data_IF_570310255275
#
_entry.id   IF_570310255275
#
_cell.length_a   1.000
_cell.length_b   1.000
_cell.length_c   1.000
_cell.angle_alpha   90.00
_cell.angle_beta   90.00
_cell.angle_gamma   90.00
#
_symmetry.space_group_name_H-M   'P 1'
#
loop_
_entity.id
_entity.type
_entity.pdbx_description
1 polymer ?
#
# COMPACT_ATOMS: atom_id res chain seq x y z
N UNK A 1 -0.81 -8.88 15.01
CA UNK A 1 -1.22 -7.36 15.09
C UNK A 1 -1.42 -6.39 13.53
N UNK A 2 -2.49 -5.96 13.89
CA UNK A 2 -3.03 -5.34 12.47
C UNK A 2 -3.01 -3.91 12.47
N UNK A 3 -3.82 -2.67 12.27
CA UNK A 3 -3.38 -1.57 12.17
C UNK A 3 -3.98 -1.15 13.99
N UNK A 4 -2.85 -0.39 14.35
CA UNK A 4 -3.59 0.22 15.74
C UNK A 4 -4.08 1.66 15.43
N UNK A 5 -4.85 2.37 16.79
CA UNK A 5 -5.68 2.83 16.46
C UNK A 5 -5.14 4.54 16.21
N UNK A 6 -3.84 4.81 16.73
CA UNK A 6 -2.95 5.95 15.86
C UNK A 6 -2.60 5.80 14.16
N UNK A 7 -2.01 4.58 13.58
CA UNK A 7 -2.18 4.33 12.80
C UNK A 7 -3.39 4.48 11.66
N UNK A 8 -4.71 4.30 12.57
CA UNK A 8 -6.15 4.26 11.79
C UNK A 8 -6.24 5.98 11.88
N UNK A 9 -6.13 6.80 13.15
CA UNK A 9 -6.04 8.25 12.94
C UNK A 9 -5.39 8.86 11.75
N UNK A 10 -3.87 8.19 11.62
CA UNK A 10 -2.83 8.47 10.16
C UNK A 10 -3.60 8.82 9.31
N UNK A 11 -3.82 7.87 9.17
CA UNK A 11 -4.53 7.26 7.59
C UNK A 11 -5.67 8.19 7.43
N UNK A 12 -6.85 8.30 8.30
CA UNK A 12 -7.57 8.87 8.22
C UNK A 12 -7.47 10.63 7.83
N UNK A 13 -5.78 11.30 8.62
CA UNK A 13 -5.55 12.72 8.69
C UNK A 13 -5.33 12.66 6.84
N UNK A 14 -4.15 11.53 6.43
CA UNK A 14 -3.78 11.61 5.23
C UNK A 14 -5.15 11.51 4.73
N UNK A 15 -5.58 10.94 4.44
CA UNK A 15 -6.83 10.71 3.24
C UNK A 15 -7.42 12.57 2.98
N UNK A 16 -8.31 13.05 4.13
CA UNK A 16 -8.49 14.43 4.26
C UNK A 16 -7.30 15.43 3.36
N UNK A 17 -5.83 15.22 3.64
CA UNK A 17 -5.20 16.21 3.20
C UNK A 17 -4.91 15.77 1.55
N UNK A 18 -5.24 14.85 1.41
CA UNK A 18 -4.90 14.05 0.01
C UNK A 18 -6.26 14.51 -0.51
N UNK A 19 -7.21 14.80 -0.22
CA UNK A 19 -8.61 14.40 -0.67
C UNK A 19 -8.76 16.23 -0.93
N UNK A 20 -7.97 17.30 -0.05
CA UNK A 20 -8.02 18.73 -0.06
C UNK A 20 -6.61 19.34 -0.86
N UNK A 21 -5.74 18.48 -1.07
CA UNK A 21 -4.76 18.91 -1.94
C UNK A 21 -4.76 18.10 -3.45
N UNK A 22 -5.58 17.27 -3.63
CA UNK A 22 -5.02 15.89 -4.65
C UNK A 22 -4.08 15.72 -4.08
N UNK A 23 -3.05 15.63 -3.42
CA UNK A 23 -1.98 14.64 -3.27
C UNK A 23 -2.43 12.65 -3.02
N UNK A 24 -1.17 12.29 -3.66
CA UNK A 24 -1.12 10.67 -3.46
C UNK A 24 -0.76 10.25 -2.18
N UNK A 25 -1.23 9.17 -1.63
CA UNK A 25 -0.81 8.50 -0.40
C UNK A 25 -0.09 7.59 -0.48
N UNK A 26 1.13 7.73 -0.44
CA UNK A 26 2.36 6.25 -0.08
C UNK A 26 2.54 5.48 1.29
N UNK A 27 2.17 4.81 1.38
CA UNK A 27 2.25 3.94 2.98
C UNK A 27 3.19 3.02 3.35
N UNK A 28 4.21 3.01 3.78
CA UNK A 28 5.10 2.16 4.07
C UNK A 28 4.43 0.56 4.91
N UNK A 29 4.14 -0.56 4.33
CA UNK A 29 3.40 -1.33 4.50
C UNK A 29 4.51 -2.66 4.18
N UNK A 30 4.89 -3.12 5.10
CA UNK A 30 5.98 -4.20 5.16
C UNK A 30 4.84 -5.69 4.91
N UNK A 31 3.77 -5.92 5.99
CA UNK A 31 2.75 -6.91 6.08
C UNK A 31 1.71 -6.91 5.40
N UNK A 32 1.82 -7.52 4.20
CA UNK A 32 0.78 -7.28 2.98
C UNK A 32 -0.74 -7.09 3.74
N UNK A 33 -0.65 -8.07 4.00
CA UNK A 33 -2.51 -8.27 5.08
C UNK A 33 -3.10 -7.05 5.50
N UNK A 34 -2.36 -5.76 5.74
CA UNK A 34 -2.47 -4.66 6.28
C UNK A 34 -2.94 -3.35 5.76
N UNK A 35 -2.70 -4.13 4.42
CA UNK A 35 -3.20 -3.12 3.29
C UNK A 35 -4.54 -3.47 3.10
N UNK A 36 -5.21 -4.17 3.16
CA UNK A 36 -6.79 -4.26 3.02
C UNK A 36 -7.21 -3.26 4.01
N UNK A 37 -6.98 -3.63 5.23
CA UNK A 37 -7.43 -2.68 6.16
C UNK A 37 -6.54 -1.03 5.83
N UNK A 38 -5.68 -0.69 5.61
CA UNK A 38 -5.39 0.49 4.93
C UNK A 38 -6.23 1.30 3.63
N UNK A 39 -6.73 0.58 2.87
CA UNK A 39 -7.33 0.96 1.85
C UNK A 39 -8.84 0.95 2.34
N UNK A 40 -9.53 0.10 3.02
CA UNK A 40 -10.99 0.10 4.32
C UNK A 40 -11.08 1.63 4.62
N UNK A 41 -10.15 1.86 5.53
CA UNK A 41 -9.85 2.91 6.21
C UNK A 41 -9.83 4.39 5.76
N UNK A 42 -8.84 4.14 4.52
CA UNK A 42 -9.00 5.54 3.81
C UNK A 42 -10.35 5.79 2.71
N UNK A 43 -11.16 4.77 1.47
CA UNK A 43 -11.85 4.78 1.39
C UNK A 43 -12.90 5.22 2.28
N UNK A 44 -13.44 4.79 3.09
CA UNK A 44 -14.45 4.87 4.24
C UNK A 44 -14.15 6.51 4.98
N UNK A 45 -13.13 7.17 4.72
CA UNK A 45 -12.71 8.33 4.77
C UNK A 45 -12.98 9.25 3.75
N UNK A 46 -13.58 9.01 2.76
CA UNK A 46 -13.37 9.67 1.55
C UNK A 46 -12.42 9.36 0.06
N UNK A 47 -11.63 9.06 0.52
CA UNK A 47 -10.50 8.94 -0.89
C UNK A 47 -10.91 7.15 -1.42
N UNK A 48 -9.83 7.38 -2.50
CA UNK A 48 -9.62 6.44 -3.78
C UNK A 48 -8.20 5.72 -3.75
N UNK A 49 -8.58 4.23 -4.15
CA UNK A 49 -7.79 3.31 -3.64
C UNK A 49 -6.70 3.83 -5.16
N UNK A 50 -6.65 4.64 -6.12
CA UNK A 50 -6.35 4.66 -7.31
C UNK A 50 -6.00 6.15 -7.13
N UNK A 51 -5.37 6.12 -6.19
CA UNK A 51 -4.54 7.48 -5.62
C UNK A 51 -3.90 7.13 -4.05
N UNK A 52 -3.59 5.81 -3.98
CA UNK A 52 -2.75 5.79 -3.26
C UNK A 52 -1.44 4.28 -3.64
N UNK A 53 -0.37 4.62 -2.84
CA UNK A 53 0.57 3.72 -3.17
C UNK A 53 1.23 2.38 -2.29
N UNK A 54 1.05 1.54 -2.44
CA UNK A 54 1.59 0.37 -1.34
C UNK A 54 2.91 0.45 -1.46
N UNK A 55 3.92 0.89 -0.49
CA UNK A 55 5.51 0.80 -0.86
C UNK A 55 5.93 -0.45 -0.39
N UNK A 56 7.10 -0.97 -0.74
CA UNK A 56 7.47 -2.05 0.08
C UNK A 56 6.66 -3.25 -0.50
N UNK A 57 5.85 -3.27 -2.32
CA UNK A 57 4.61 -4.79 -2.16
C UNK A 57 5.58 -5.76 -1.98
N UNK A 58 6.90 -5.44 -2.32
CA UNK A 58 7.87 -6.79 -3.39
C UNK A 58 7.98 -7.62 -1.46
N UNK A 59 7.79 -7.23 0.10
CA UNK A 59 7.97 -8.29 1.22
C UNK A 59 7.08 -8.42 1.39
N UNK A 60 5.53 -8.49 0.53
CA UNK A 60 4.91 -9.86 0.86
C UNK A 60 4.97 -10.53 0.10
N UNK A 61 4.96 -11.84 0.50
CA UNK A 61 4.93 -12.94 -0.56
C UNK A 61 3.98 -13.16 -1.18
N UNK A 62 3.08 -13.56 -1.12
CA UNK A 62 1.50 -13.86 -1.70
C UNK A 62 1.27 -12.64 -2.62
N UNK A 63 1.67 -13.26 -3.79
CA UNK A 63 1.33 -12.66 -4.95
C UNK A 63 -0.46 -12.51 -5.83
N UNK A 64 -0.87 -13.24 -5.05
CA UNK A 64 -2.99 -12.93 -5.29
C UNK A 64 -3.28 -11.59 -4.46
N UNK A 65 -2.31 -11.44 -3.57
CA UNK A 65 -2.68 -10.21 -2.43
C UNK A 65 -2.37 -9.00 -3.48
N UNK A 66 -0.88 -9.30 -4.41
CA UNK A 66 -1.08 -8.26 -4.94
C UNK A 66 -1.52 -7.51 -6.45
N UNK A 67 -2.51 -9.07 -6.70
CA UNK A 67 -2.89 -9.13 -7.73
C UNK A 67 -4.58 -8.13 -7.61
N UNK A 68 -4.51 -8.55 -6.16
CA UNK A 68 -5.97 -7.87 -5.46
C UNK A 68 -6.09 -6.63 -4.92
N UNK A 69 -4.76 -6.15 -4.56
CA UNK A 69 -4.61 -4.73 -4.52
C UNK A 69 -4.46 -3.71 -5.69
N UNK A 70 -3.87 -4.34 -6.81
CA UNK A 70 -3.40 -3.52 -8.00
C UNK A 70 -5.74 -3.60 -8.49
N UNK A 71 -5.90 -4.62 -8.55
CA UNK A 71 -7.49 -4.75 -8.97
C UNK A 71 -8.38 -3.98 -8.29
N UNK A 72 -8.12 -3.64 -7.19
CA UNK A 72 -8.85 -3.13 -6.50
C UNK A 72 -8.33 -1.08 -6.66
N UNK A 73 -7.18 -0.78 -7.26
CA UNK A 73 -6.70 0.45 -7.95
C UNK A 73 -5.78 0.68 -7.37
N UNK A 74 -4.37 0.39 -6.51
CA UNK A 74 -3.80 0.47 -5.68
C UNK A 74 -2.73 0.57 -6.88
N UNK A 75 -1.67 1.64 -6.50
CA UNK A 75 -0.60 0.96 -7.17
C UNK A 75 0.49 0.69 -6.10
N UNK A 76 1.17 -0.51 -6.98
CA UNK A 76 2.17 -1.29 -6.51
C UNK A 76 3.72 -0.77 -6.01
N UNK A 77 4.56 -0.43 -5.67
CA UNK A 77 5.96 0.30 -5.28
C UNK A 77 6.48 -1.14 -5.50
N UNK A 78 7.79 -1.57 -6.24
CA UNK A 78 8.65 -2.76 -6.12
C UNK A 78 10.03 -1.80 -5.95
N UNK A 79 10.34 -1.16 -4.97
CA UNK A 79 11.01 -0.29 -4.83
C UNK A 79 12.75 -0.89 -4.47
N UNK A 80 13.02 -2.50 -4.39
CA UNK A 80 13.93 -3.26 -3.98
C UNK A 80 14.81 -3.85 -4.97
N UNK A 81 14.91 -3.09 -6.27
CA UNK A 81 15.66 -3.51 -7.48
C UNK A 81 16.76 -3.33 -7.02
N UNK A 82 17.83 -4.23 -7.72
CA UNK A 82 19.26 -3.90 -7.45
C UNK A 82 19.36 -3.80 -5.73
N UNK A 83 19.10 -3.51 -5.16
CA UNK A 83 19.20 -3.59 -3.62
C UNK A 83 19.70 -5.50 -3.39
N UNK A 84 20.33 -5.11 -1.86
CA UNK A 84 21.53 -6.55 -1.55
C UNK A 84 20.06 -7.68 -1.11
N UNK A 85 19.22 -7.29 -1.05
CA UNK A 85 18.19 -7.84 -0.13
C UNK A 85 16.85 -9.15 -0.74
N UNK A 86 17.04 -8.30 -1.95
CA UNK A 86 16.22 -9.13 -3.36
C UNK A 86 17.05 -9.48 -4.33
N UNK A 87 16.88 -10.77 -5.00
CA UNK A 87 17.97 -11.08 -6.87
C UNK A 87 16.87 -9.97 -7.36
N UNK A 88 17.39 -9.33 -8.75
CA UNK A 88 16.82 -9.26 -9.46
C UNK A 88 15.76 -9.81 -10.35
N UNK A 89 16.63 -11.47 -10.57
CA UNK A 89 15.53 -12.68 -10.55
C UNK A 89 14.36 -12.77 -10.05
N UNK A 90 14.20 -11.97 -8.79
CA UNK A 90 12.88 -12.32 -8.13
C UNK A 90 11.56 -11.43 -8.58
N UNK A 91 12.07 -10.04 -9.21
CA UNK A 91 11.24 -9.26 -9.92
C UNK A 91 10.87 -10.38 -11.63
N UNK A 92 11.38 -11.03 -11.43
CA UNK A 92 11.08 -11.48 -13.48
C UNK A 92 10.79 -12.60 -13.15
N UNK A 93 10.58 -13.40 -11.93
CA UNK A 93 10.22 -14.68 -12.07
C UNK A 93 8.54 -15.00 -11.36
N UNK A 94 8.72 -13.93 -11.09
CA UNK A 94 7.14 -13.88 -9.83
C UNK A 94 6.35 -12.87 -11.19
#
# INVERSE_FOLDING_TARGET
>A
DGITPVEAKILRAAAEAGRQTGAVIGSHTIRGRVVRDQLDILEGAGYRADRFIWIHTQAEPDFALHLEMARRGAWLEYDAIGSDAFSDAWFVEH
#
